data_IF_233691098176
#
_entry.id   IF_233691098176
#
_cell.length_a   1.000
_cell.length_b   1.000
_cell.length_c   1.000
_cell.angle_alpha   90.00
_cell.angle_beta   90.00
_cell.angle_gamma   90.00
#
_symmetry.space_group_name_H-M   'P 1'
#
loop_
_entity.id
_entity.type
_entity.pdbx_description
1 polymer ?
#
# COMPACT_ATOMS: atom_id res chain seq x y z
N UNK A 1 17.13 -10.90 -7.79
CA UNK A 1 16.71 -10.12 -6.57
C UNK A 1 15.44 -9.37 -7.35
N UNK A 2 13.90 -10.39 -6.50
CA UNK A 2 12.90 -10.05 -6.66
C UNK A 2 12.52 -8.42 -6.80
N UNK A 3 12.08 -8.18 -7.81
CA UNK A 3 11.69 -6.47 -7.66
C UNK A 3 10.28 -5.90 -7.35
N UNK A 4 10.72 -5.78 -5.80
CA UNK A 4 9.10 -4.75 -5.25
C UNK A 4 8.87 -3.86 -5.89
N UNK A 5 7.52 -3.11 -5.86
CA UNK A 5 7.03 -2.02 -6.64
C UNK A 5 6.44 -1.61 -5.52
N UNK A 6 6.34 -0.18 -5.49
CA UNK A 6 5.08 0.65 -5.28
C UNK A 6 3.57 0.49 -5.35
N UNK A 7 2.73 0.90 -5.04
CA UNK A 7 1.22 0.93 -5.59
C UNK A 7 0.48 1.77 -4.45
N UNK A 8 -0.23 3.17 -5.59
CA UNK A 8 -1.44 3.47 -5.00
C UNK A 8 -2.61 2.40 -4.86
N UNK A 9 -3.42 2.44 -3.34
CA UNK A 9 -4.48 1.87 -2.99
C UNK A 9 -5.62 2.64 -3.05
N UNK A 10 -6.68 2.43 -3.79
CA UNK A 10 -7.98 2.93 -3.34
C UNK A 10 -8.92 1.86 -2.70
N UNK A 11 -8.96 2.62 -1.36
CA UNK A 11 -10.03 1.24 -0.58
C UNK A 11 -11.76 1.69 -1.02
N UNK A 12 -12.54 0.47 -0.78
CA UNK A 12 -13.87 0.56 -0.82
C UNK A 12 -15.10 1.88 0.14
N UNK A 13 -14.30 2.63 1.23
CA UNK A 13 -14.50 3.34 1.48
C UNK A 13 -14.49 5.02 1.08
N UNK A 14 -13.45 4.63 0.04
CA UNK A 14 -13.01 6.06 -0.89
C UNK A 14 -11.57 6.41 -0.14
N UNK A 15 -11.13 5.93 0.49
CA UNK A 15 -9.51 6.28 1.09
C UNK A 15 -8.56 5.88 0.03
N UNK A 16 -7.75 7.12 0.19
CA UNK A 16 -6.22 6.35 -0.51
C UNK A 16 -4.88 5.70 0.07
N UNK A 17 -4.34 4.73 0.45
CA UNK A 17 -3.51 4.16 1.03
C UNK A 17 -2.03 4.27 -0.07
N UNK A 18 -1.13 3.61 0.75
CA UNK A 18 0.17 3.48 -0.02
C UNK A 18 0.35 1.97 -0.02
N UNK A 19 1.06 1.22 -0.88
CA UNK A 19 1.29 -0.31 -0.73
C UNK A 19 2.62 -0.84 -1.16
N UNK A 20 2.85 -1.83 -1.45
CA UNK A 20 4.05 -2.39 -2.10
C UNK A 20 3.85 -3.93 -2.69
N UNK A 21 4.01 -4.32 -4.01
CA UNK A 21 3.45 -5.36 -4.34
C UNK A 21 4.88 -6.66 -4.96
N UNK A 22 4.75 -7.66 -4.58
CA UNK A 22 6.21 -8.48 -4.68
C UNK A 22 6.25 -8.91 -6.43
N UNK A 23 7.07 -9.46 -6.97
CA UNK A 23 6.89 -9.98 -8.11
C UNK A 23 6.18 -10.85 -9.15
N UNK A 24 5.25 -11.37 -8.11
CA UNK A 24 3.90 -12.28 -8.51
C UNK A 24 2.98 -11.36 -8.30
N UNK A 25 2.95 -10.26 -7.85
CA UNK A 25 2.02 -9.35 -7.52
C UNK A 25 0.79 -9.32 -6.55
N UNK A 26 1.33 -10.39 -5.20
CA UNK A 26 0.69 -9.92 -4.31
C UNK A 26 1.17 -8.74 -3.70
N UNK A 27 0.26 -8.32 -2.76
CA UNK A 27 0.28 -7.27 -1.61
C UNK A 27 1.28 -7.96 -0.37
N UNK A 28 2.28 -7.02 -0.31
CA UNK A 28 3.06 -7.59 1.23
C UNK A 28 3.50 -6.56 1.97
N UNK A 29 2.81 -5.20 1.56
CA UNK A 29 2.72 -4.48 2.90
C UNK A 29 1.65 -3.07 2.23
N UNK A 30 1.00 -2.97 3.15
CA UNK A 30 -0.13 -1.44 3.08
C UNK A 30 0.25 -0.55 4.37
N UNK A 31 0.11 0.82 4.38
CA UNK A 31 0.57 1.66 5.17
C UNK A 31 -0.37 1.50 5.96
N UNK A 32 -0.61 1.71 7.22
CA UNK A 32 -1.80 1.82 8.22
C UNK A 32 -2.42 0.59 9.05
N UNK A 33 -1.87 -0.71 8.40
CA UNK A 33 -2.11 -2.21 8.57
C UNK A 33 -0.68 -2.45 9.18
N UNK A 34 -0.94 -3.08 10.11
CA UNK A 34 0.05 -5.01 10.88
C UNK A 34 -0.84 -5.91 10.57
N UNK A 35 0.29 -6.76 10.10
CA UNK A 35 -0.27 -7.94 9.99
C UNK A 35 0.38 -9.27 10.68
N UNK A 36 0.03 -9.44 11.57
CA UNK A 36 0.74 -10.66 12.92
C UNK A 36 0.82 -11.88 11.74
N UNK A 37 0.77 -11.85 10.33
CA UNK A 37 0.76 -13.52 9.29
C UNK A 37 2.33 -13.59 9.31
N UNK A 38 3.46 -14.32 9.64
CA UNK A 38 4.18 -14.88 8.56
C UNK A 38 4.36 -14.39 7.57
N UNK A 39 5.79 -14.61 6.72
CA UNK A 39 6.16 -14.07 5.36
C UNK A 39 6.09 -14.84 4.72
N UNK A 40 5.94 -16.53 5.19
CA UNK A 40 6.35 -17.74 4.36
C UNK A 40 4.75 -17.88 4.53
N UNK A 41 3.71 -17.54 4.48
CA UNK A 41 2.41 -17.63 3.94
C UNK A 41 1.97 -16.27 3.34
N UNK A 42 2.57 -16.32 2.38
CA UNK A 42 2.52 -14.87 1.20
C UNK A 42 1.00 -14.45 1.43
N UNK A 43 0.23 -15.89 0.81
CA UNK A 43 -1.23 -15.72 0.44
C UNK A 43 -2.48 -15.25 1.48
N UNK A 44 -2.02 -15.51 2.26
CA UNK A 44 -2.58 -15.42 3.57
C UNK A 44 -2.38 -13.87 3.85
N UNK A 45 -1.36 -13.27 3.85
CA UNK A 45 -1.45 -11.90 3.83
C UNK A 45 -1.69 -10.89 2.81
N UNK A 46 -1.48 -11.22 1.69
CA UNK A 46 -2.12 -10.96 0.57
C UNK A 46 -3.57 -10.75 0.67
N UNK A 47 -4.12 -11.99 1.12
CA UNK A 47 -5.82 -11.81 1.19
C UNK A 47 -6.17 -10.58 2.51
N UNK A 48 -5.10 -10.82 3.11
CA UNK A 48 -5.50 -9.62 4.52
C UNK A 48 -5.41 -8.15 3.95
N UNK A 49 -4.16 -7.90 3.91
CA UNK A 49 -4.17 -6.62 2.81
C UNK A 49 -4.80 -6.32 1.63
N UNK A 50 -5.54 -7.01 1.14
CA UNK A 50 -6.81 -6.73 0.01
C UNK A 50 -8.04 -6.82 1.00
N UNK A 51 -8.66 -7.18 1.27
CA UNK A 51 -9.68 -7.38 1.92
C UNK A 51 -10.44 -5.87 1.87
N UNK A 52 -10.34 -4.73 2.40
CA UNK A 52 -11.07 -3.55 1.63
C UNK A 52 -10.23 -2.23 0.75
N UNK A 53 -9.57 -3.36 -0.35
CA UNK A 53 -9.21 -2.43 -1.51
C UNK A 53 -10.02 -2.42 -2.61
N UNK A 54 -10.42 -1.39 -3.34
CA UNK A 54 -10.93 -1.56 -4.44
C UNK A 54 -10.46 -1.91 -5.55
N UNK A 55 -9.26 -0.99 -5.55
CA UNK A 55 -8.03 -0.38 -6.71
C UNK A 55 -7.01 -0.56 -6.29
N UNK A 56 -5.58 -1.01 -7.05
CA UNK A 56 -4.47 -1.10 -7.01
C UNK A 56 -4.08 -0.39 -8.25
N UNK A 57 -3.17 0.70 -8.26
CA UNK A 57 -2.68 1.66 -9.39
C UNK A 57 -1.34 1.33 -9.50
N UNK A 58 -0.56 0.84 -10.21
CA UNK A 58 0.90 0.75 -10.39
C UNK A 58 2.04 1.74 -10.97
N UNK A 59 1.83 3.08 -10.30
CA UNK A 59 2.38 4.49 -10.40
C UNK A 59 3.57 4.84 -9.54
N UNK A 60 4.18 3.76 -8.68
CA UNK A 60 4.99 3.62 -7.70
C UNK A 60 4.74 4.81 -6.42
N UNK A 61 3.15 4.38 -6.00
CA UNK A 61 2.45 5.54 -4.96
C UNK A 61 2.06 7.01 -5.56
N UNK A 62 2.43 7.34 -6.47
CA UNK A 62 3.25 8.76 -7.30
C UNK A 62 1.52 9.51 -6.61
N UNK A 63 0.25 9.12 -7.11
CA UNK A 63 -0.84 9.67 -6.39
C UNK A 63 -1.31 9.58 -5.01
N UNK A 64 -0.99 9.11 -4.62
CA UNK A 64 -0.71 8.91 -2.64
C UNK A 64 -0.05 10.39 -2.80
N UNK A 65 1.31 10.18 -2.98
CA UNK A 65 2.28 11.80 -2.21
C UNK A 65 1.34 12.33 -2.94
N UNK A 66 1.27 12.65 -4.12
CA UNK A 66 -0.04 14.00 -4.91
C UNK A 66 -1.06 14.19 -3.42
N UNK A 67 -1.63 13.62 -3.25
CA UNK A 67 -2.82 13.11 -2.24
C UNK A 67 -2.44 14.06 -1.38
N UNK A 68 -1.05 13.89 -0.74
CA UNK A 68 -0.46 13.97 0.99
C UNK A 68 -0.07 15.40 0.50
N UNK A 69 0.54 15.78 -0.51
CA UNK A 69 0.94 17.31 -0.79
C UNK A 69 -0.33 18.79 -0.61
N UNK A 70 -1.53 18.02 -1.54
CA UNK A 70 -1.99 18.26 -1.47
C UNK A 70 -3.24 18.72 -0.23
N UNK A 71 -3.29 17.95 0.56
CA UNK A 71 -3.32 18.10 2.00
C UNK A 71 -2.53 18.94 3.11
N UNK A 72 -1.33 19.54 2.55
CA UNK A 72 -1.29 20.51 3.14
C UNK A 72 -0.65 20.26 4.38
N UNK A 73 -0.15 18.74 4.99
CA UNK A 73 -0.13 18.07 5.92
C UNK A 73 1.56 18.83 6.83
N UNK A 74 1.09 19.07 8.21
CA UNK A 74 2.98 19.48 8.49
C UNK A 74 3.99 18.75 8.20
N UNK A 75 4.89 18.94 8.43
CA UNK A 75 6.17 18.41 7.52
C UNK A 75 6.64 16.94 8.86
N UNK A 76 5.87 16.83 9.76
CA UNK A 76 6.13 15.52 10.95
C UNK A 76 5.32 14.85 10.15
N UNK A 77 4.36 14.57 9.25
CA UNK A 77 3.99 13.61 8.46
C UNK A 77 4.57 13.02 6.83
N UNK A 78 5.93 13.89 6.43
CA UNK A 78 6.59 13.26 5.89
C UNK A 78 7.43 12.64 6.67
N UNK A 79 7.55 10.85 6.60
CA UNK A 79 8.87 9.89 7.06
C UNK A 79 9.77 10.35 7.24
N UNK A 80 10.72 10.49 8.04
CA UNK A 80 11.98 10.49 8.21
C UNK A 80 12.39 9.57 6.52
#
# INVERSE_FOLDING_TARGET
MQKMEYVTIHTKDGGIGIGKIDAEGRLVYRCGMWIPVPKEDADTRDRILRKDVEKIIRDGGREYEDTLKGLMLPPTYKGR
#
